data_IF_077969418952
#
_entry.id   IF_077969418952
#
_cell.length_a   1.000
_cell.length_b   1.000
_cell.length_c   1.000
_cell.angle_alpha   90.00
_cell.angle_beta   90.00
_cell.angle_gamma   90.00
#
_symmetry.space_group_name_H-M   'P 1'
#
loop_
_entity.id
_entity.type
_entity.pdbx_description
1 polymer ?
#
# COMPACT_ATOMS: atom_id res chain seq x y z
N UNK A 1 -7.39 -16.37 0.67
CA UNK A 1 -6.91 -16.40 -0.50
C UNK A 1 -5.97 -15.54 -1.65
N UNK A 2 -4.81 -15.73 -1.87
CA UNK A 2 -4.35 -15.02 -2.98
C UNK A 2 -4.60 -15.59 -4.02
N UNK A 3 -5.46 -15.58 -5.07
CA UNK A 3 -5.82 -16.14 -6.25
C UNK A 3 -4.86 -15.98 -6.84
N UNK A 4 -4.15 -16.96 -7.71
CA UNK A 4 -2.81 -17.15 -8.32
C UNK A 4 -3.70 -17.20 -9.83
N UNK A 5 -2.77 -16.12 -10.74
CA UNK A 5 -3.63 -16.25 -12.02
C UNK A 5 -3.30 -17.54 -12.71
N UNK A 6 -4.39 -18.92 -13.14
CA UNK A 6 -3.72 -19.92 -13.73
C UNK A 6 -2.59 -19.83 -14.95
N UNK A 7 -1.79 -20.24 -14.73
CA UNK A 7 -0.99 -20.54 -15.80
C UNK A 7 -1.25 -20.95 -17.24
N UNK A 8 -2.24 -21.36 -17.36
CA UNK A 8 -3.09 -21.56 -18.46
C UNK A 8 -3.72 -20.52 -19.62
N UNK A 9 -4.53 -19.57 -18.36
CA UNK A 9 -5.45 -18.29 -18.74
C UNK A 9 -4.59 -17.54 -19.30
N UNK A 10 -3.16 -17.38 -18.51
CA UNK A 10 -2.39 -16.70 -19.18
C UNK A 10 -1.63 -16.76 -20.35
N UNK A 11 -1.48 -18.15 -20.78
CA UNK A 11 -0.81 -18.49 -21.86
C UNK A 11 -2.00 -18.78 -23.02
N UNK A 12 -3.29 -18.84 -22.32
CA UNK A 12 -4.12 -18.06 -23.51
C UNK A 12 -4.23 -17.15 -24.02
N UNK A 13 -4.71 -15.92 -23.17
CA UNK A 13 -4.49 -14.98 -23.09
C UNK A 13 -3.01 -14.35 -24.12
N UNK A 14 -2.23 -14.65 -23.78
CA UNK A 14 -0.75 -14.22 -24.35
C UNK A 14 -0.76 -14.69 -25.65
N UNK A 15 -1.13 -15.76 -26.08
CA UNK A 15 -1.73 -16.72 -27.49
C UNK A 15 -2.39 -15.41 -28.18
N UNK A 16 -3.93 -15.37 -28.24
CA UNK A 16 -4.59 -14.67 -28.86
C UNK A 16 -4.70 -13.15 -28.91
N UNK A 17 -3.82 -12.48 -28.17
CA UNK A 17 -3.53 -11.40 -28.07
C UNK A 17 -2.25 -10.69 -29.04
N UNK A 18 -0.98 -11.94 -29.13
CA UNK A 18 -0.17 -11.94 -30.21
C UNK A 18 -0.63 -12.78 -31.47
N UNK A 19 -1.85 -13.64 -31.56
CA UNK A 19 -2.05 -13.57 -32.87
C UNK A 19 -3.15 -12.59 -33.72
N UNK A 20 -3.79 -11.48 -32.72
CA UNK A 20 -4.33 -10.38 -33.30
C UNK A 20 -3.36 -9.32 -33.18
N UNK A 21 -2.66 -9.07 -32.71
CA UNK A 21 -1.11 -8.26 -33.23
C UNK A 21 0.01 -8.59 -34.11
N UNK A 22 -0.07 -9.51 -34.55
CA UNK A 22 0.69 -10.07 -35.70
C UNK A 22 -0.02 -10.30 -36.77
N UNK A 23 -1.04 -10.67 -36.74
CA UNK A 23 -2.30 -10.57 -37.85
C UNK A 23 -2.46 -9.10 -37.99
N UNK A 24 -2.41 -8.23 -37.45
CA UNK A 24 -2.73 -6.67 -37.78
C UNK A 24 -1.41 -6.40 -38.31
N UNK A 25 -0.34 -6.46 -37.72
CA UNK A 25 1.08 -6.38 -38.10
C UNK A 25 1.43 -6.71 -39.55
N UNK A 26 1.29 -8.67 -40.08
CA UNK A 26 1.55 -8.92 -41.34
C UNK A 26 0.89 -7.98 -41.76
N UNK A 27 -0.48 -7.35 -42.19
CA UNK A 27 -1.42 -7.14 -43.21
C UNK A 27 -0.99 -5.41 -43.35
N UNK A 28 -0.25 -4.69 -42.58
CA UNK A 28 0.83 -3.53 -43.24
C UNK A 28 2.08 -3.78 -43.51
N UNK A 29 2.87 -4.83 -42.96
CA UNK A 29 4.10 -5.43 -43.47
C UNK A 29 4.28 -5.72 -44.83
N UNK A 30 3.21 -6.52 -45.31
CA UNK A 30 3.52 -7.40 -46.69
C UNK A 30 2.47 -6.62 -47.98
N UNK A 31 2.78 -6.32 -48.83
CA UNK A 31 2.69 -6.10 -50.08
C UNK A 31 1.55 -6.72 -50.41
N UNK A 32 0.58 -7.16 -49.80
CA UNK A 32 -0.38 -8.38 -50.03
C UNK A 32 -1.75 -7.34 -50.30
N UNK A 33 -2.28 -6.18 -50.37
CA UNK A 33 -3.31 -5.19 -50.32
C UNK A 33 -2.27 -3.64 -51.44
N UNK A 34 -2.81 -3.44 -52.59
CA UNK A 34 -2.14 -2.39 -53.21
C UNK A 34 -2.74 -1.05 -52.41
N UNK A 35 -3.60 -0.70 -51.96
CA UNK A 35 -4.42 0.36 -51.33
C UNK A 35 -5.02 -0.38 -50.03
N UNK A 36 -4.61 -0.15 -49.09
CA UNK A 36 -5.91 -0.70 -48.21
C UNK A 36 -6.80 0.19 -47.66
N UNK A 37 -8.08 -0.96 -47.65
CA UNK A 37 -9.06 -0.24 -47.65
C UNK A 37 -9.73 0.59 -46.90
N UNK A 38 -10.48 1.51 -46.04
CA UNK A 38 -10.86 2.47 -44.67
C UNK A 38 -11.08 1.20 -43.99
N UNK A 39 -11.84 0.34 -44.49
CA UNK A 39 -12.84 -0.73 -43.50
C UNK A 39 -11.48 -1.82 -42.66
N UNK A 40 -10.25 -1.90 -43.47
CA UNK A 40 -9.35 -2.53 -42.63
C UNK A 40 -8.70 -2.09 -41.92
N UNK A 41 -8.54 -0.33 -41.78
CA UNK A 41 -7.85 0.03 -40.65
C UNK A 41 -8.80 0.23 -40.07
N UNK A 42 -10.38 0.47 -40.21
CA UNK A 42 -11.50 0.50 -39.05
C UNK A 42 -11.08 -0.88 -38.46
N UNK A 43 -10.76 -1.64 -38.77
CA UNK A 43 -11.15 -3.51 -38.15
C UNK A 43 -9.81 -3.69 -37.26
N UNK A 44 -8.34 -2.88 -37.57
CA UNK A 44 -7.16 -3.08 -37.04
C UNK A 44 -7.52 -1.71 -35.60
N UNK A 45 -8.01 -0.79 -36.05
CA UNK A 45 -8.76 0.41 -34.79
C UNK A 45 -9.18 -0.44 -33.80
N UNK A 46 -10.64 -1.46 -34.25
CA UNK A 46 -11.23 -2.36 -33.46
C UNK A 46 -10.47 -3.05 -32.34
N UNK A 47 -9.79 -4.29 -33.30
CA UNK A 47 -8.72 -5.39 -32.47
C UNK A 47 -8.25 -4.43 -31.36
N UNK A 48 -7.61 -3.25 -31.89
CA UNK A 48 -6.75 -3.18 -30.77
C UNK A 48 -7.33 -2.25 -30.02
N UNK A 49 -7.81 -1.69 -30.13
CA UNK A 49 -9.05 -0.47 -28.95
C UNK A 49 -10.12 -1.33 -28.03
N UNK A 50 -10.93 -2.67 -28.98
CA UNK A 50 -11.96 -3.21 -28.38
C UNK A 50 -11.83 -4.53 -28.07
N UNK A 51 -11.09 -5.66 -29.22
CA UNK A 51 -11.00 -6.82 -28.60
C UNK A 51 -10.28 -7.15 -27.87
N UNK A 52 -9.12 -6.35 -28.21
CA UNK A 52 -7.85 -6.71 -26.96
C UNK A 52 -8.08 -6.34 -25.65
N UNK A 53 -8.94 -4.87 -25.03
CA UNK A 53 -9.06 -5.08 -23.96
C UNK A 53 -10.77 -6.13 -23.46
N UNK A 54 -11.37 -6.27 -24.28
CA UNK A 54 -12.54 -7.38 -24.04
C UNK A 54 -12.18 -8.63 -23.77
N UNK A 55 -10.90 -8.98 -24.61
CA UNK A 55 -10.03 -10.21 -24.41
C UNK A 55 -9.41 -10.43 -22.37
N UNK A 56 -8.76 -8.88 -22.60
CA UNK A 56 -7.95 -9.17 -21.32
C UNK A 56 -8.91 -8.75 -20.24
N UNK A 57 -10.17 -8.29 -20.63
CA UNK A 57 -11.30 -8.16 -19.50
C UNK A 57 -11.64 -9.59 -19.30
N UNK A 58 -11.55 -10.71 -19.77
CA UNK A 58 -12.71 -11.56 -19.53
C UNK A 58 -11.41 -12.74 -19.12
N UNK A 59 -10.20 -12.73 -19.33
CA UNK A 59 -9.05 -13.62 -19.21
C UNK A 59 -8.47 -13.29 -17.72
N UNK A 60 -8.32 -12.09 -17.55
CA UNK A 60 -7.60 -11.09 -16.39
C UNK A 60 -8.64 -10.31 -15.61
N UNK A 61 -9.18 -9.56 -16.28
CA UNK A 61 -9.66 -8.47 -14.87
C UNK A 61 -10.90 -8.87 -14.77
N UNK A 62 -11.68 -9.52 -14.96
CA UNK A 62 -13.02 -9.58 -14.56
C UNK A 62 -13.24 -9.90 -12.71
N UNK A 63 -12.34 -11.07 -12.19
CA UNK A 63 -12.25 -11.82 -11.42
C UNK A 63 -11.57 -11.25 -10.06
N UNK A 64 -10.72 -10.33 -11.01
CA UNK A 64 -8.90 -9.92 -10.13
C UNK A 64 -9.04 -8.38 -9.84
N UNK A 65 -8.96 -7.99 -10.85
CA UNK A 65 -9.25 -6.35 -11.08
C UNK A 65 -9.98 -5.66 -11.45
N UNK A 66 -9.98 -4.20 -10.68
CA UNK A 66 -10.78 -3.52 -10.86
C UNK A 66 -11.69 -3.08 -12.50
N UNK A 67 -12.46 -2.62 -12.42
CA UNK A 67 -12.85 -2.17 -14.21
C UNK A 67 -12.19 -0.99 -14.80
N UNK A 68 -11.21 -0.68 -13.97
CA UNK A 68 -10.24 0.93 -14.19
C UNK A 68 -9.14 0.79 -15.06
N UNK A 69 -8.70 -1.21 -14.68
CA UNK A 69 -7.53 -1.72 -15.71
C UNK A 69 -7.85 -2.04 -16.92
N UNK A 70 -8.93 -1.49 -17.64
CA UNK A 70 -9.37 -1.62 -19.12
C UNK A 70 -8.89 -0.02 -19.97
N UNK A 71 -8.80 0.80 -19.25
CA UNK A 71 -8.00 2.00 -19.80
C UNK A 71 -6.51 2.01 -20.05
N UNK A 72 -5.93 1.70 -19.79
CA UNK A 72 -4.68 1.36 -20.14
C UNK A 72 -4.38 0.60 -21.40
N UNK A 73 -4.93 -0.67 -21.25
CA UNK A 73 -5.46 -1.78 -21.85
C UNK A 73 -5.15 -1.32 -23.43
N UNK A 74 -6.49 0.02 -23.19
CA UNK A 74 -7.56 0.50 -24.76
C UNK A 74 -5.94 1.42 -25.20
N UNK A 75 -5.20 1.79 -23.93
CA UNK A 75 -4.13 2.90 -24.58
C UNK A 75 -2.95 2.60 -25.23
N UNK A 76 -2.62 1.25 -24.64
CA UNK A 76 -1.58 0.35 -25.27
C UNK A 76 -1.83 0.07 -26.81
N UNK A 77 -3.19 -0.54 -26.66
CA UNK A 77 -3.96 -0.84 -28.21
C UNK A 77 -3.99 0.09 -28.67
N UNK A 78 -4.03 1.64 -28.68
CA UNK A 78 -3.81 2.50 -29.43
C UNK A 78 -3.11 3.00 -30.38
N UNK A 79 -1.58 2.72 -28.96
CA UNK A 79 -0.23 3.03 -29.32
C UNK A 79 0.37 2.31 -30.03
N UNK A 80 0.17 1.18 -30.20
CA UNK A 80 0.63 -0.40 -31.13
C UNK A 80 -0.14 -0.04 -32.79
N UNK A 81 -1.72 0.38 -32.63
CA UNK A 81 -2.67 0.60 -33.54
C UNK A 81 -1.28 1.78 -34.11
N UNK A 82 -1.25 2.94 -33.81
CA UNK A 82 -0.64 4.15 -34.27
C UNK A 82 1.18 3.33 -34.82
N UNK A 83 1.72 2.51 -34.57
CA UNK A 83 2.70 2.36 -34.67
C UNK A 83 2.73 1.24 -36.06
N UNK A 84 1.72 0.32 -35.99
CA UNK A 84 1.23 -0.22 -37.16
C UNK A 84 0.96 -0.10 -38.45
N UNK A 85 -0.11 0.85 -38.51
CA UNK A 85 -0.78 1.87 -39.26
C UNK A 85 -0.28 3.04 -39.93
N UNK A 86 0.14 3.24 -41.36
CA UNK A 86 0.54 4.06 -41.91
C UNK A 86 0.17 5.84 -41.16
N UNK A 87 0.55 6.34 -41.28
CA UNK A 87 0.13 7.95 -40.74
C UNK A 87 -1.11 8.35 -41.75
N UNK A 88 -0.99 8.07 -43.12
CA UNK A 88 -1.83 8.26 -44.10
C UNK A 88 -3.49 8.32 -44.31
N UNK A 89 -3.13 6.90 -43.52
CA UNK A 89 -4.55 6.03 -43.52
C UNK A 89 -5.35 6.34 -42.21
N UNK A 90 -4.59 6.71 -40.46
CA UNK A 90 -4.79 7.22 -39.90
C UNK A 90 -5.89 8.75 -39.79
N UNK A 91 -5.00 9.64 -41.03
CA UNK A 91 -5.84 11.17 -40.78
C UNK A 91 -7.34 10.92 -41.12
N UNK A 92 -7.90 10.21 -41.59
CA UNK A 92 -9.44 9.96 -41.74
C UNK A 92 -10.06 9.48 -40.91
N UNK A 93 -9.25 9.00 -39.57
CA UNK A 93 -9.68 7.98 -38.55
C UNK A 93 -9.31 9.50 -37.25
N UNK A 94 -8.68 10.76 -37.36
CA UNK A 94 -8.47 11.67 -36.43
C UNK A 94 -9.64 12.08 -35.43
N UNK A 95 -10.59 11.67 -35.37
CA UNK A 95 -11.92 11.56 -34.60
C UNK A 95 -11.54 10.68 -33.40
N UNK A 96 -10.71 9.32 -33.57
CA UNK A 96 -10.32 8.35 -32.60
C UNK A 96 -9.09 9.38 -31.20
N UNK A 97 -8.49 9.92 -31.87
CA UNK A 97 -7.59 10.67 -30.96
C UNK A 97 -8.36 11.39 -29.88
N UNK A 98 -9.19 12.10 -30.30
CA UNK A 98 -10.33 13.34 -29.94
C UNK A 98 -11.18 12.06 -28.50
N UNK A 99 -11.51 10.95 -29.16
CA UNK A 99 -12.24 10.06 -28.08
C UNK A 99 -11.15 9.99 -27.13
N UNK A 100 -10.04 9.58 -27.04
CA UNK A 100 -9.19 9.11 -25.99
C UNK A 100 -8.81 9.76 -25.48
N UNK A 101 -8.71 11.23 -26.14
CA UNK A 101 -8.63 12.27 -25.11
C UNK A 101 -9.58 13.01 -24.08
N UNK A 102 -10.85 13.03 -24.46
CA UNK A 102 -12.31 12.80 -24.05
C UNK A 102 -12.09 11.70 -22.75
N UNK A 103 -11.91 10.93 -23.16
CA UNK A 103 -12.15 9.33 -22.08
C UNK A 103 -10.86 10.08 -20.76
N UNK A 104 -9.49 10.32 -21.37
CA UNK A 104 -8.51 10.70 -20.37
C UNK A 104 -9.03 11.50 -19.64
N UNK A 105 -9.65 13.03 -20.17
CA UNK A 105 -10.65 14.19 -19.55
C UNK A 105 -11.18 13.87 -18.57
N UNK A 106 -12.37 12.86 -19.20
CA UNK A 106 -13.53 12.01 -18.20
C UNK A 106 -13.45 11.13 -16.71
N UNK A 107 -11.85 10.39 -17.07
CA UNK A 107 -10.88 9.96 -16.12
C UNK A 107 -10.46 10.96 -14.55
N UNK A 108 -9.88 11.54 -15.69
CA UNK A 108 -9.48 13.08 -14.60
C UNK A 108 -10.60 13.67 -13.59
N UNK A 109 -11.49 14.05 -14.35
CA UNK A 109 -12.49 13.99 -13.64
C UNK A 109 -13.28 13.85 -12.75
N UNK A 110 -13.30 12.08 -12.88
CA UNK A 110 -13.28 11.64 -11.67
C UNK A 110 -13.04 11.36 -10.75
N UNK A 111 -11.50 11.14 -11.24
CA UNK A 111 -10.48 10.82 -9.65
C UNK A 111 -10.52 12.30 -8.93
N UNK A 112 -10.61 13.82 -9.34
CA UNK A 112 -10.67 15.09 -9.04
C UNK A 112 -12.05 15.07 -7.94
N UNK A 113 -13.10 14.41 -8.89
CA UNK A 113 -14.45 14.60 -7.86
C UNK A 113 -14.31 13.76 -6.68
N UNK A 114 -13.77 12.26 -6.34
CA UNK A 114 -13.49 11.55 -5.86
C UNK A 114 -12.41 12.40 -4.50
N UNK A 115 -11.31 12.71 -4.92
CA UNK A 115 -11.01 13.91 -4.05
C UNK A 115 -11.47 14.79 -3.35
N UNK A 116 -12.45 15.68 -4.13
CA UNK A 116 -13.22 16.88 -3.83
C UNK A 116 -14.58 16.19 -3.03
N UNK A 117 -14.86 15.07 -2.84
CA UNK A 117 -15.39 14.49 -1.83
C UNK A 117 -14.90 14.63 -0.43
N UNK A 118 -13.43 14.04 -0.70
CA UNK A 118 -12.81 13.23 0.61
C UNK A 118 -12.59 14.82 1.60
N UNK A 119 -12.18 16.06 0.11
CA UNK A 119 -12.14 17.45 0.75
C UNK A 119 -13.23 18.05 1.59
N UNK A 120 -14.22 17.89 1.38
CA UNK A 120 -15.52 18.40 1.81
C UNK A 120 -15.87 17.61 2.96
N UNK A 121 -15.11 16.81 3.07
CA UNK A 121 -15.08 15.92 4.92
C UNK A 121 -14.15 16.15 5.46
N UNK A 122 -13.10 17.07 5.37
CA UNK A 122 -12.07 17.45 6.21
C UNK A 122 -11.98 18.33 6.95
N UNK A 123 -13.27 19.52 7.03
CA UNK A 123 -13.74 19.88 8.00
C UNK A 123 -14.41 19.15 9.53
N UNK A 124 -14.87 18.63 9.04
CA UNK A 124 -15.61 17.56 10.25
C UNK A 124 -14.39 16.20 10.58
N UNK A 125 -13.56 15.52 9.63
CA UNK A 125 -12.99 15.06 9.98
C UNK A 125 -11.42 15.59 10.77
N UNK A 126 -11.35 16.62 10.75
CA UNK A 126 -10.53 17.39 11.92
C UNK A 126 -10.91 18.11 13.27
N UNK A 127 -12.43 18.59 13.03
CA UNK A 127 -13.25 18.24 14.73
C UNK A 127 -13.63 16.84 15.08
N UNK A 128 -13.60 16.22 14.69
CA UNK A 128 -13.23 14.61 15.50
C UNK A 128 -12.11 14.26 15.80
N UNK A 129 -11.01 14.48 14.96
CA UNK A 129 -9.57 14.10 15.40
C UNK A 129 -9.51 15.02 16.52
N UNK A 130 -9.84 16.08 16.68
CA UNK A 130 -9.77 17.42 18.08
C UNK A 130 -10.41 16.41 19.59
N UNK A 131 -11.73 16.42 18.88
CA UNK A 131 -12.23 15.20 20.37
C UNK A 131 -11.81 14.35 20.58
N UNK A 132 -11.21 13.35 19.53
CA UNK A 132 -10.37 11.92 20.09
C UNK A 132 -9.29 12.31 20.57
N UNK A 133 -8.73 13.48 20.14
CA UNK A 133 -7.32 13.30 21.04
C UNK A 133 -7.10 13.88 22.18
N UNK A 134 -8.43 14.71 22.66
CA UNK A 134 -8.75 14.91 24.05
C UNK A 134 -8.40 13.67 24.53
N UNK A 135 -9.12 12.60 24.24
CA UNK A 135 -9.68 11.47 24.76
C UNK A 135 -8.12 10.16 24.70
N UNK A 136 -7.16 10.38 23.54
CA UNK A 136 -6.60 9.17 23.46
C UNK A 136 -5.43 9.99 23.12
N UNK A 137 -4.20 10.11 24.23
CA UNK A 137 -3.06 10.97 23.53
C UNK A 137 -2.50 10.48 22.37
N UNK A 138 -2.81 9.69 21.88
CA UNK A 138 -2.12 8.78 20.30
C UNK A 138 -2.71 9.54 19.47
N UNK A 139 -2.20 9.83 18.28
CA UNK A 139 -2.46 10.82 16.98
C UNK A 139 -2.84 9.84 16.36
N UNK A 140 -1.98 8.07 15.84
CA UNK A 140 -2.77 7.37 15.10
C UNK A 140 -3.68 7.03 15.26
N UNK A 141 -4.09 6.78 16.75
CA UNK A 141 -5.70 6.40 16.93
C UNK A 141 -6.39 7.44 16.72
N UNK A 142 -6.36 8.71 16.77
CA UNK A 142 -7.34 9.38 16.97
C UNK A 142 -8.04 10.26 15.51
N UNK A 143 -6.71 10.25 14.66
CA UNK A 143 -7.03 10.16 13.16
C UNK A 143 -7.80 9.20 12.45
N UNK A 144 -7.60 7.60 12.79
CA UNK A 144 -8.17 6.45 12.64
C UNK A 144 -9.76 6.53 12.69
N UNK A 145 -9.96 7.06 14.18
CA UNK A 145 -11.38 7.18 14.98
C UNK A 145 -12.04 8.58 13.69
N UNK A 146 -11.14 9.42 13.72
CA UNK A 146 -12.10 10.52 13.25
C UNK A 146 -12.51 10.19 11.55
N UNK A 147 -11.62 9.79 11.07
CA UNK A 147 -11.95 8.77 9.62
C UNK A 147 -12.98 8.16 9.61
N UNK A 148 -13.17 7.01 10.65
CA UNK A 148 -14.17 5.95 10.56
C UNK A 148 -15.49 6.76 11.22
N UNK A 149 -15.29 8.01 11.93
CA UNK A 149 -16.74 8.63 12.26
C UNK A 149 -17.28 9.28 11.09
N UNK A 150 -16.27 10.06 9.81
CA UNK A 150 -16.84 11.24 9.36
C UNK A 150 -16.81 10.06 7.74
N UNK A 151 -16.67 8.78 7.37
CA UNK A 151 -16.61 8.26 6.29
C UNK A 151 -16.36 6.68 6.38
N UNK A 152 -17.36 6.18 5.23
CA UNK A 152 -16.62 4.69 5.10
C UNK A 152 -15.85 4.23 4.53
N UNK A 153 -14.70 3.65 5.05
CA UNK A 153 -13.78 3.20 4.92
C UNK A 153 -13.73 2.60 3.49
N UNK A 154 -12.87 3.13 2.48
CA UNK A 154 -12.71 2.30 1.46
C UNK A 154 -11.10 2.33 1.08
N UNK A 155 -10.55 1.61 0.12
CA UNK A 155 -9.32 1.27 -0.17
C UNK A 155 -8.71 3.12 -0.52
N UNK A 156 -8.84 3.50 -1.11
CA UNK A 156 -8.58 5.22 -1.24
C UNK A 156 -8.41 5.76 0.22
N UNK A 157 -9.19 5.80 1.00
CA UNK A 157 -9.41 6.41 1.94
C UNK A 157 -7.74 5.68 3.20
N UNK A 158 -8.02 4.61 2.87
CA UNK A 158 -6.80 3.35 3.65
C UNK A 158 -5.85 4.50 3.47
N UNK A 159 -5.40 4.40 1.62
CA UNK A 159 -4.04 4.59 1.41
C UNK A 159 -4.05 6.46 1.97
N UNK A 160 -4.92 7.40 2.03
CA UNK A 160 -4.88 8.83 2.24
C UNK A 160 -4.44 8.75 3.69
N UNK A 161 -5.19 8.16 4.28
CA UNK A 161 -4.92 7.80 5.92
C UNK A 161 -3.63 7.16 5.89
N UNK A 162 -2.89 6.35 5.44
CA UNK A 162 -1.41 5.96 5.69
C UNK A 162 -0.37 6.82 5.15
N UNK A 163 -0.67 7.84 4.07
CA UNK A 163 0.04 9.10 3.85
C UNK A 163 -0.49 9.96 4.60
N UNK A 164 -1.18 10.49 5.84
CA UNK A 164 -1.29 11.66 6.53
C UNK A 164 -0.34 10.92 7.58
N UNK A 165 -0.62 9.91 7.98
CA UNK A 165 0.26 9.33 9.26
C UNK A 165 1.94 9.24 8.59
N UNK A 166 2.12 8.96 7.48
CA UNK A 166 3.29 9.11 6.85
C UNK A 166 3.89 10.77 7.41
N UNK A 167 2.66 11.36 6.77
CA UNK A 167 3.41 12.83 6.31
C UNK A 167 4.09 13.46 8.06
N UNK A 168 2.65 13.26 8.80
CA UNK A 168 2.35 13.59 10.00
C UNK A 168 3.66 13.76 10.90
N UNK A 169 4.13 12.13 10.78
CA UNK A 169 4.81 11.87 11.92
C UNK A 169 6.61 11.88 10.87
N UNK A 170 6.44 11.95 9.89
CA UNK A 170 7.69 12.31 9.22
C UNK A 170 7.96 14.12 9.61
N UNK A 171 7.43 15.01 9.90
CA UNK A 171 7.28 16.44 9.71
C UNK A 171 7.01 17.29 10.69
N UNK A 172 5.84 16.45 11.41
CA UNK A 172 4.77 17.61 12.46
C UNK A 172 5.25 16.87 13.74
N UNK A 173 5.44 15.72 14.17
CA UNK A 173 5.17 15.28 15.69
C UNK A 173 6.45 15.19 16.05
N UNK A 174 7.44 16.29 15.87
CA UNK A 174 8.77 16.57 16.68
C UNK A 174 8.78 17.41 17.61
N UNK A 175 7.41 18.11 17.86
CA UNK A 175 6.96 18.48 19.20
C UNK A 175 5.89 18.24 19.59
N UNK A 176 5.30 16.75 19.28
CA UNK A 176 4.65 16.61 19.90
C UNK A 176 5.34 14.94 21.54
N UNK A 177 4.52 15.33 22.72
CA UNK A 177 4.93 14.15 23.50
C UNK A 177 5.31 13.16 23.43
N UNK A 178 5.99 11.95 23.92
CA UNK A 178 5.87 10.80 24.06
C UNK A 178 4.66 10.71 25.20
N UNK A 179 3.54 9.79 24.98
CA UNK A 179 2.65 9.11 26.00
C UNK A 179 3.52 9.07 27.28
N UNK A 180 3.29 8.99 28.22
CA UNK A 180 3.91 8.59 29.64
C UNK A 180 3.21 8.27 30.30
N UNK A 181 3.41 6.88 31.48
CA UNK A 181 2.98 6.71 32.60
C UNK A 181 3.16 5.29 32.91
N UNK A 182 2.92 4.33 33.85
CA UNK A 182 2.67 3.26 34.85
C UNK A 182 2.59 2.60 34.03
N UNK A 183 1.47 1.94 32.74
CA UNK A 183 0.84 0.85 31.86
C UNK A 183 1.10 1.55 30.71
N UNK A 184 2.08 2.50 30.03
CA UNK A 184 2.98 3.12 28.87
C UNK A 184 4.38 2.15 28.31
N UNK A 185 4.47 1.19 27.41
CA UNK A 185 5.49 0.40 27.21
C UNK A 185 6.32 0.93 25.91
N UNK A 186 7.68 1.42 25.85
CA UNK A 186 8.23 1.34 24.72
C UNK A 186 8.64 0.08 24.07
N UNK A 187 9.11 -0.17 23.16
CA UNK A 187 9.72 -1.46 22.78
C UNK A 187 10.91 -1.00 21.74
N UNK A 188 11.42 0.22 21.65
CA UNK A 188 12.76 0.57 20.23
C UNK A 188 13.83 1.11 21.16
N UNK A 189 13.43 1.56 22.38
CA UNK A 189 14.58 2.21 23.27
C UNK A 189 16.05 0.58 23.64
N UNK A 190 15.97 -0.32 23.83
CA UNK A 190 16.91 -1.16 24.04
C UNK A 190 16.80 -2.15 22.44
N UNK A 191 16.56 -1.75 21.18
CA UNK A 191 16.61 -2.72 20.17
C UNK A 191 17.72 -1.81 19.38
N UNK A 192 18.35 -2.38 18.58
CA UNK A 192 19.26 -1.99 17.33
C UNK A 192 18.10 -0.87 16.39
N UNK A 193 17.04 -0.85 16.08
CA UNK A 193 15.59 -0.63 15.25
C UNK A 193 15.91 0.93 14.78
N UNK A 194 15.85 2.17 15.66
CA UNK A 194 16.48 3.04 15.43
C UNK A 194 17.73 3.26 13.89
N UNK A 195 18.78 2.54 14.75
CA UNK A 195 19.99 2.45 14.22
C UNK A 195 20.17 2.08 12.94
N UNK A 196 19.28 1.23 12.41
CA UNK A 196 19.46 0.70 11.50
C UNK A 196 18.53 1.62 10.16
N UNK A 197 17.36 2.28 10.98
CA UNK A 197 16.64 2.77 10.02
C UNK A 197 17.19 4.38 9.84
N UNK A 198 18.32 4.69 10.83
CA UNK A 198 19.32 6.35 10.14
C UNK A 198 20.26 5.37 9.43
N UNK A 199 20.71 3.97 9.51
CA UNK A 199 22.09 3.18 8.51
C UNK A 199 21.07 3.69 7.14
N UNK A 200 20.23 2.91 6.90
CA UNK A 200 19.85 3.00 5.61
C UNK A 200 19.25 4.32 5.30
N UNK A 201 18.90 5.30 5.90
CA UNK A 201 18.26 6.58 5.52
C UNK A 201 19.71 7.40 4.67
N UNK A 202 20.92 6.84 5.43
CA UNK A 202 22.60 7.36 4.79
C UNK A 202 23.06 7.05 3.81
N UNK A 203 22.47 5.22 3.96
CA UNK A 203 23.07 4.31 2.65
C UNK A 203 22.06 4.88 1.03
N UNK A 204 21.15 5.08 1.59
CA UNK A 204 20.19 5.59 0.47
C UNK A 204 20.34 6.90 -0.31
N UNK A 205 21.35 7.56 0.78
CA UNK A 205 21.16 9.42 0.28
C UNK A 205 22.45 8.85 -0.76
N UNK A 206 23.36 8.54 -0.02
CA UNK A 206 24.80 8.30 -0.96
C UNK A 206 25.00 7.45 -2.03
N UNK A 207 23.96 6.46 -2.29
CA UNK A 207 23.39 5.51 -3.16
C UNK A 207 22.74 6.24 -4.39
N UNK A 208 21.54 7.24 -3.45
CA UNK A 208 20.93 7.95 -4.87
C UNK A 208 21.88 8.84 -5.35
N UNK A 209 22.93 9.70 -4.77
CA UNK A 209 23.65 10.45 -5.98
C UNK A 209 24.41 9.92 -6.76
N UNK A 210 24.80 8.55 -6.23
CA UNK A 210 25.65 7.45 -7.93
C UNK A 210 25.03 7.40 -8.34
N UNK A 211 23.00 6.65 -8.15
CA UNK A 211 22.31 6.04 -9.26
C UNK A 211 21.92 7.35 -9.92
N UNK A 212 21.68 8.36 -9.43
CA UNK A 212 21.21 9.16 -10.56
C UNK A 212 21.86 9.89 -11.25
N UNK A 213 23.35 9.75 -11.03
CA UNK A 213 24.40 10.40 -12.23
C UNK A 213 24.09 9.43 -13.19
N UNK A 214 24.16 7.92 -12.82
CA UNK A 214 24.85 6.57 -13.43
C UNK A 214 23.44 6.23 -14.62
N UNK A 215 21.65 6.90 -14.24
CA UNK A 215 20.82 6.59 -14.87
C UNK A 215 20.30 8.16 -15.70
N UNK A 216 20.88 9.31 -15.17
CA UNK A 216 20.73 10.45 -15.88
C UNK A 216 21.60 9.75 -17.21
N UNK A 217 22.76 9.68 -17.19
CA UNK A 217 23.49 9.32 -18.97
C UNK A 217 22.58 8.07 -19.48
N UNK A 218 22.09 7.41 -19.52
CA UNK A 218 21.11 6.54 -19.90
C UNK A 218 19.90 7.47 -20.03
N UNK A 219 18.91 7.99 -19.18
CA UNK A 219 17.41 8.04 -19.49
C UNK A 219 17.84 8.69 -18.33
N UNK A 220 17.27 10.56 -18.52
CA UNK A 220 17.12 11.83 -17.51
C UNK A 220 15.77 11.52 -16.53
N UNK A 221 14.73 11.17 -17.32
CA UNK A 221 13.38 10.74 -16.55
C UNK A 221 13.46 9.45 -15.86
N UNK A 222 14.39 8.51 -16.08
CA UNK A 222 14.19 7.55 -14.97
C UNK A 222 15.17 7.75 -13.93
N UNK A 223 16.31 8.19 -13.97
CA UNK A 223 16.72 9.41 -12.81
C UNK A 223 15.98 9.96 -11.91
N UNK A 224 15.45 11.09 -12.53
CA UNK A 224 14.06 11.89 -11.67
C UNK A 224 13.68 11.27 -10.55
N UNK A 225 12.78 10.00 -11.34
CA UNK A 225 11.63 9.58 -10.80
C UNK A 225 12.39 8.19 -9.67
N UNK A 226 13.74 7.68 -10.15
CA UNK A 226 14.47 6.87 -8.95
C UNK A 226 14.58 7.79 -7.84
N UNK A 227 14.91 9.22 -8.31
CA UNK A 227 15.46 10.43 -7.37
C UNK A 227 14.66 10.51 -6.20
N UNK A 228 13.55 10.71 -6.96
CA UNK A 228 12.22 10.99 -5.94
C UNK A 228 11.17 9.83 -5.41
N UNK A 229 11.81 8.96 -5.86
CA UNK A 229 10.83 7.44 -4.80
C UNK A 229 12.03 7.38 -3.76
N UNK A 230 13.78 7.56 -3.77
CA UNK A 230 14.64 7.58 -2.47
C UNK A 230 14.03 8.34 -1.38
N UNK A 231 14.17 9.67 -2.20
CA UNK A 231 13.51 10.84 -1.31
C UNK A 231 12.57 10.63 -0.18
N UNK A 232 10.94 9.56 -1.12
CA UNK A 232 10.02 9.33 -0.72
C UNK A 232 10.59 8.42 0.49
N UNK A 233 11.09 7.61 0.06
CA UNK A 233 11.47 6.22 0.84
C UNK A 233 12.37 6.49 2.40
N UNK A 234 12.85 7.85 2.20
CA UNK A 234 13.44 8.45 3.20
C UNK A 234 12.85 8.82 4.48
N UNK A 235 11.53 9.92 3.78
CA UNK A 235 10.05 10.26 4.49
C UNK A 235 9.80 9.05 5.33
N UNK A 236 9.71 8.31 4.41
CA UNK A 236 8.71 7.58 5.04
C UNK A 236 9.41 6.12 6.54
N UNK A 237 11.38 6.45 5.99
CA UNK A 237 11.94 5.97 7.03
C UNK A 237 11.61 6.97 8.39
N UNK A 238 12.01 7.62 8.11
CA UNK A 238 11.98 9.23 9.09
C UNK A 238 10.55 9.22 10.10
N UNK A 239 9.65 9.16 9.25
CA UNK A 239 8.22 8.72 9.53
C UNK A 239 8.16 7.59 10.74
N UNK A 240 8.97 6.41 10.12
CA UNK A 240 8.59 5.25 10.65
C UNK A 240 9.79 5.49 12.23
N UNK A 241 10.63 5.98 12.60
CA UNK A 241 11.61 6.47 13.72
C UNK A 241 10.72 7.28 14.23
N UNK A 242 9.91 7.89 13.98
CA UNK A 242 9.09 8.78 14.56
C UNK A 242 7.47 7.94 15.04
N UNK A 243 6.82 7.09 14.13
CA UNK A 243 5.95 6.41 14.67
C UNK A 243 6.29 5.89 15.73
N UNK A 244 7.36 4.81 16.02
CA UNK A 244 7.57 3.89 16.56
C UNK A 244 8.26 4.85 18.30
N UNK A 245 8.47 5.72 17.84
CA UNK A 245 9.11 6.44 19.14
C UNK A 245 7.39 6.82 19.84
N UNK A 246 6.54 7.70 18.72
CA UNK A 246 5.08 8.39 19.78
C UNK A 246 4.09 7.41 19.63
N UNK A 247 4.64 6.09 19.57
CA UNK A 247 3.58 5.00 19.80
C UNK A 247 3.90 3.83 20.46
N UNK A 248 3.95 4.10 22.43
CA UNK A 248 4.07 3.04 22.63
C UNK A 248 3.01 2.07 22.62
N UNK A 249 3.42 1.01 23.35
CA UNK A 249 2.14 -0.09 23.94
C UNK A 249 1.74 0.00 24.96
N UNK A 250 -0.14 0.71 24.76
CA UNK A 250 -0.61 0.97 26.28
C UNK A 250 -1.68 0.04 26.93
N UNK A 251 -1.22 0.10 28.01
CA UNK A 251 -2.61 -1.65 28.53
C UNK A 251 -3.33 -0.46 29.16
N UNK A 252 -4.48 -0.69 29.04
CA UNK A 252 -5.66 -0.05 30.02
C UNK A 252 -6.23 -0.86 30.65
N UNK A 253 -7.38 -0.52 31.43
CA UNK A 253 -8.31 -1.10 32.24
C UNK A 253 -8.99 -2.56 31.71
N UNK A 254 -9.36 -2.36 30.00
CA UNK A 254 -10.02 -3.91 29.79
C UNK A 254 -9.44 -4.40 28.47
N UNK A 255 -8.20 -3.77 27.94
CA UNK A 255 -7.31 -3.90 26.79
C UNK A 255 -6.52 -3.47 26.42
N UNK A 256 -5.69 -4.32 25.81
CA UNK A 256 -4.20 -3.96 24.93
C UNK A 256 -3.96 -3.04 24.30
N UNK A 257 -3.45 -2.30 23.75
CA UNK A 257 -3.22 -1.32 22.58
C UNK A 257 -1.84 -1.82 22.16
N UNK A 258 -1.71 -2.90 21.08
CA UNK A 258 -0.07 -3.08 20.57
C UNK A 258 -0.28 -2.08 19.09
N UNK A 259 0.57 -0.68 18.64
CA UNK A 259 0.97 -0.63 17.75
C UNK A 259 2.06 -0.31 17.55
N UNK A 260 3.14 -0.94 16.65
CA UNK A 260 4.30 -0.90 15.99
C UNK A 260 4.63 -0.03 14.63
N UNK A 261 4.93 0.86 14.97
CA UNK A 261 5.39 1.29 13.87
C UNK A 261 4.23 2.34 13.14
N UNK A 262 4.35 2.74 11.93
CA UNK A 262 3.47 2.88 11.11
C UNK A 262 2.60 1.80 10.76
N UNK A 263 2.56 0.79 10.52
CA UNK A 263 2.21 -0.42 10.25
C UNK A 263 1.85 -1.45 10.36
N UNK A 264 1.67 -1.99 11.79
CA UNK A 264 0.71 -2.43 12.45
C UNK A 264 0.25 -2.26 13.80
N UNK A 265 -1.53 -2.64 13.65
CA UNK A 265 -1.96 -1.93 14.55
C UNK A 265 -2.87 -3.34 15.23
N UNK A 266 -2.76 -3.28 16.13
CA UNK A 266 -3.91 -4.49 17.11
C UNK A 266 -4.30 -4.28 18.60
N UNK A 267 -5.65 -3.98 18.67
CA UNK A 267 -6.07 -3.81 20.06
C UNK A 267 -6.97 -5.04 20.22
N UNK A 268 -6.54 -5.95 21.72
CA UNK A 268 -7.33 -6.70 21.93
C UNK A 268 -7.53 -6.66 23.65
N UNK A 269 -8.84 -7.15 23.69
CA UNK A 269 -9.93 -6.99 24.94
C UNK A 269 -9.03 -7.98 25.74
N UNK A 270 -8.89 -8.20 27.23
CA UNK A 270 -8.11 -8.76 27.61
C UNK A 270 -9.06 -10.25 28.04
N UNK A 271 -10.55 -9.99 27.83
CA UNK A 271 -11.58 -11.36 27.46
C UNK A 271 -10.94 -12.19 26.13
N UNK A 272 -10.25 -11.53 25.38
CA UNK A 272 -10.00 -12.33 24.39
C UNK A 272 -8.70 -12.80 24.37
N UNK A 273 -8.04 -12.67 25.62
CA UNK A 273 -6.32 -13.11 25.58
C UNK A 273 -6.70 -14.45 26.40
N UNK A 274 -6.13 -15.64 26.16
CA UNK A 274 -6.10 -16.69 26.95
C UNK A 274 -4.77 -16.43 27.80
N UNK A 275 -3.52 -16.58 27.30
CA UNK A 275 -2.45 -16.25 27.89
C UNK A 275 -1.46 -15.55 27.85
N UNK A 276 -0.50 -14.24 28.24
CA UNK A 276 0.60 -14.12 28.27
C UNK A 276 1.76 -15.20 28.52
N UNK A 277 2.77 -15.39 27.82
CA UNK A 277 4.02 -16.12 28.38
C UNK A 277 5.07 -15.50 27.46
N UNK A 278 6.69 -16.16 28.40
CA UNK A 278 7.58 -15.51 27.45
C UNK A 278 7.87 -16.69 26.18
N UNK A 279 8.53 -15.64 25.77
CA UNK A 279 8.71 -16.82 24.41
C UNK A 279 10.07 -17.57 24.60
N UNK A 280 9.97 -18.80 24.27
CA UNK A 280 10.73 -19.70 24.29
C UNK A 280 11.71 -20.69 23.07
N UNK A 281 11.10 -19.81 21.89
CA UNK A 281 11.30 -20.78 20.55
C UNK A 281 12.20 -20.13 20.12
N UNK A 282 12.27 -20.41 18.88
CA UNK A 282 13.37 -19.65 17.63
C UNK A 282 13.10 -18.49 17.59
N UNK A 283 13.82 -17.86 16.55
CA UNK A 283 13.85 -16.64 15.44
C UNK A 283 12.40 -17.44 14.71
N UNK A 284 11.56 -16.42 14.81
CA UNK A 284 9.90 -16.69 13.87
C UNK A 284 10.44 -17.10 12.43
N UNK A 285 9.78 -18.38 11.84
CA UNK A 285 9.61 -18.27 10.41
C UNK A 285 7.95 -17.24 10.28
N UNK A 286 8.21 -17.30 9.19
CA UNK A 286 6.84 -16.23 8.50
C UNK A 286 5.56 -17.42 8.60
N UNK A 287 4.57 -17.13 9.50
CA UNK A 287 3.73 -18.21 10.34
C UNK A 287 2.42 -17.04 9.84
N UNK A 288 1.94 -17.68 8.87
CA UNK A 288 0.25 -16.60 8.59
C UNK A 288 -0.54 -16.58 9.30
N UNK A 289 -0.89 -17.39 10.81
CA UNK A 289 -1.53 -16.85 11.87
C UNK A 289 -0.69 -16.10 13.02
N UNK A 290 0.58 -16.21 13.14
CA UNK A 290 1.33 -14.74 13.97
C UNK A 290 1.24 -13.30 13.60
N UNK A 291 1.03 -12.52 14.37
CA UNK A 291 1.29 -11.56 14.45
C UNK A 291 2.93 -11.31 15.09
N UNK A 292 3.62 -11.09 14.06
CA UNK A 292 5.33 -10.63 14.28
C UNK A 292 5.53 -9.10 14.92
N UNK A 293 5.05 -8.39 16.02
CA UNK A 293 4.97 -6.91 16.71
C UNK A 293 6.58 -6.84 16.93
N UNK A 294 7.34 -7.76 16.99
CA UNK A 294 8.90 -7.01 16.99
C UNK A 294 9.32 -6.15 15.56
N UNK A 295 10.45 -5.17 16.03
CA UNK A 295 11.16 -4.14 15.49
C UNK A 295 12.31 -4.63 14.32
N UNK A 296 12.21 -3.71 13.24
CA UNK A 296 13.33 -4.44 12.35
C UNK A 296 14.86 -4.09 13.06
N UNK A 297 15.41 -5.33 12.85
CA UNK A 297 16.77 -5.19 13.72
C UNK A 297 17.89 -5.93 12.80
N UNK A 298 19.09 -5.70 12.65
CA UNK A 298 20.29 -5.38 11.81
C UNK A 298 20.38 -6.94 12.12
N UNK A 299 20.81 -7.50 13.31
CA UNK A 299 20.52 -8.70 13.55
C UNK A 299 19.21 -9.15 14.45
N UNK A 300 18.32 -9.87 14.05
CA UNK A 300 17.02 -10.09 14.34
C UNK A 300 16.80 -11.07 15.38
N UNK A 301 16.59 -10.42 16.72
CA UNK A 301 16.29 -11.35 18.15
C UNK A 301 14.92 -12.43 17.88
N UNK A 302 14.77 -13.15 18.75
CA UNK A 302 13.42 -13.65 19.62
C UNK A 302 12.70 -13.02 19.82
N UNK A 303 11.73 -13.02 19.98
CA UNK A 303 10.30 -12.27 20.39
C UNK A 303 10.82 -12.57 22.00
N UNK A 304 10.37 -11.78 22.95
CA UNK A 304 10.26 -11.42 24.43
C UNK A 304 9.08 -12.34 24.79
N UNK A 305 7.71 -12.38 23.78
CA UNK A 305 6.81 -12.46 24.44
C UNK A 305 5.92 -12.94 23.72
N UNK A 306 5.28 -14.26 23.91
CA UNK A 306 3.84 -14.63 23.26
C UNK A 306 2.70 -14.44 24.28
N UNK A 307 1.82 -13.81 23.12
CA UNK A 307 0.33 -13.51 23.73
C UNK A 307 -0.89 -14.61 22.71
N UNK A 308 -0.73 -15.23 23.27
CA UNK A 308 -2.29 -16.62 22.86
C UNK A 308 -3.39 -15.80 23.08
N UNK A 309 -4.29 -15.68 21.29
CA UNK A 309 -5.90 -15.22 21.47
C UNK A 309 -6.88 -16.85 21.41
N UNK A 310 -7.57 -16.41 22.63
CA UNK A 310 -8.65 -17.16 22.99
C UNK A 310 -9.74 -17.57 21.50
N UNK A 311 -9.80 -16.20 20.43
CA UNK A 311 -10.18 -16.21 18.80
C UNK A 311 -9.24 -15.42 18.09
N UNK A 312 -9.02 -15.86 17.07
CA UNK A 312 -8.44 -15.20 15.72
C UNK A 312 -8.91 -13.70 15.73
N UNK A 313 -8.15 -12.46 16.29
CA UNK A 313 -8.36 -11.60 15.82
C UNK A 313 -8.07 -10.25 14.65
N UNK A 314 -8.37 -9.17 14.29
CA UNK A 314 -7.60 -8.91 12.78
C UNK A 314 -6.72 -7.55 13.00
N UNK A 315 -5.85 -7.40 12.77
CA UNK A 315 -4.79 -7.08 12.82
C UNK A 315 -4.51 -5.97 11.77
N UNK A 316 -4.97 -4.65 11.81
CA UNK A 316 -4.79 -3.67 10.81
C UNK A 316 -2.96 -3.24 10.02
N UNK A 317 -3.17 -3.42 9.23
CA UNK A 317 -1.74 -3.24 8.31
C UNK A 317 -1.33 -2.04 7.56
N UNK A 318 -0.50 -1.39 6.98
CA UNK A 318 -0.33 -0.24 6.25
C UNK A 318 -1.46 -0.58 5.30
N UNK A 319 -1.46 1.03 4.92
CA UNK A 319 -2.95 1.11 3.48
C UNK A 319 -4.00 0.44 3.21
N UNK A 320 -4.65 -0.01 4.59
CA UNK A 320 -5.73 -0.41 4.87
C UNK A 320 -5.93 -2.57 4.79
N UNK A 321 -4.69 -2.85 4.38
CA UNK A 321 -4.50 -4.26 4.53
C UNK A 321 -4.99 -4.97 6.04
N UNK A 322 -5.35 -5.83 6.14
CA UNK A 322 -5.40 -6.43 7.40
C UNK A 322 -5.08 -8.13 7.31
N UNK A 323 -4.70 -8.95 8.53
CA UNK A 323 -4.92 -10.19 8.75
C UNK A 323 -5.24 -10.50 9.81
N UNK A 324 -5.58 -11.57 9.91
CA UNK A 324 -6.25 -12.41 10.64
C UNK A 324 -4.81 -13.35 11.68
N UNK A 325 -5.00 -13.28 13.11
CA UNK A 325 -3.68 -13.81 13.91
C UNK A 325 -4.80 -14.38 14.81
N UNK A 326 -4.04 -15.59 15.56
CA UNK A 326 -4.04 -16.11 16.73
C UNK A 326 -3.31 -15.89 17.72
N UNK A 327 -1.81 -15.73 17.60
CA UNK A 327 -0.73 -15.19 18.00
C UNK A 327 -0.49 -13.95 18.13
N UNK A 328 -0.08 -13.37 19.13
CA UNK A 328 0.71 -11.97 18.85
C UNK A 328 2.35 -12.29 19.59
N UNK A 329 3.65 -11.85 18.72
CA UNK A 329 4.99 -12.14 19.72
C UNK A 329 4.88 -10.66 19.59
N UNK A 330 5.74 -9.96 20.66
CA UNK A 330 6.25 -8.70 20.65
C UNK A 330 7.46 -8.55 21.81
N UNK A 331 8.13 -7.54 21.54
CA UNK A 331 9.35 -7.04 22.24
C UNK A 331 8.35 -5.62 23.16
N UNK A 332 9.15 -5.63 24.38
CA UNK A 332 9.01 -4.79 25.37
C UNK A 332 10.09 -4.44 26.41
N UNK A 333 10.13 -3.05 26.35
CA UNK A 333 11.80 -2.61 27.04
C UNK A 333 11.65 -3.12 28.03
N UNK A 334 10.11 -2.74 29.26
CA UNK A 334 10.45 -2.92 30.84
C UNK A 334 9.29 -4.27 30.90
N UNK A 335 10.14 -5.56 30.37
CA UNK A 335 9.75 -6.82 30.37
C UNK A 335 8.57 -7.47 31.71
N UNK A 336 9.28 -7.18 32.52
CA UNK A 336 8.89 -7.60 34.01
C UNK A 336 7.53 -7.02 34.39
N UNK A 337 7.86 -5.32 34.58
CA UNK A 337 6.88 -4.59 34.87
C UNK A 337 5.41 -5.11 33.98
N UNK A 338 5.68 -5.30 32.37
CA UNK A 338 4.92 -5.47 31.54
C UNK A 338 4.19 -6.63 31.90
N UNK A 339 4.86 -7.94 31.96
CA UNK A 339 3.85 -9.36 32.29
C UNK A 339 3.74 -9.18 33.71
N UNK A 340 4.17 -8.53 34.84
CA UNK A 340 3.27 -8.63 35.96
C UNK A 340 1.76 -8.04 36.03
N UNK A 341 1.68 -6.25 35.30
CA UNK A 341 0.70 -6.04 35.25
C UNK A 341 -0.41 -6.94 34.13
N UNK A 342 0.51 -7.00 32.93
CA UNK A 342 -0.64 -8.03 32.05
C UNK A 342 -1.53 -9.31 32.81
N UNK A 343 -0.54 -9.76 33.49
CA UNK A 343 -0.88 -10.90 34.61
C UNK A 343 -1.66 -10.90 35.32
N UNK A 344 -1.87 -9.50 36.02
CA UNK A 344 -2.84 -9.02 37.30
C UNK A 344 -4.21 -8.77 36.38
N UNK A 345 -4.26 -8.10 35.23
CA UNK A 345 -5.15 -7.94 34.69
C UNK A 345 -6.00 -9.19 33.76
N UNK A 346 -5.48 -9.98 33.48
CA UNK A 346 -5.92 -11.21 33.16
C UNK A 346 -6.31 -12.32 34.16
N UNK A 347 -6.17 -12.00 35.49
CA UNK A 347 -6.67 -12.34 36.45
C UNK A 347 -8.06 -12.06 37.26
N UNK A 348 -8.20 -10.59 36.95
CA UNK A 348 -9.50 -9.85 37.40
C UNK A 348 -10.50 -9.80 36.46
N UNK A 349 -10.36 -10.13 35.31
CA UNK A 349 -11.21 -10.35 34.08
C UNK A 349 -12.02 -12.10 34.31
#
# INVERSE_FOLDING_TARGET
MSVTLSRRRKGIWIGLVSLILLSNYLLYALPIVPATPKEVVLGSLLDCMFVIPVITYFFIIRKRYSLTYIFPVVIAGYIFARFIIPSDYLQAFSYVSYIIVAGEIAFVCVESFLLYKIVRKLPNIIKKYKEYKSEYSSFSYAIDAAFDAAMKRNKLVDIIVTECKLIYYAFLSWREKVPEGEYVYSYHKKTGAIGVYIMIIHATLIESIGFHYLFHQWNPVVAWVLLTLNVYAMFYFLAEIQAMRKNPIIVTEKKIIIQIGLGKKIIIPFTQIDKITFYKGELLKKEKEVLDATVMEFIKEPPTFEIILKEPAKVQLLYGFSKTVSRVHLNVDEERNFYDVMTEKLNHE
#
